data_IF_681182674341
#
_entry.id   IF_681182674341
#
_cell.length_a   1.000
_cell.length_b   1.000
_cell.length_c   1.000
_cell.angle_alpha   90.00
_cell.angle_beta   90.00
_cell.angle_gamma   90.00
#
_symmetry.space_group_name_H-M   'P 1'
#
loop_
_entity.id
_entity.type
_entity.pdbx_description
1 polymer ?
#
# COMPACT_ATOMS: atom_id res chain seq x y z
N UNK A 1 -11.85 -8.60 10.27
CA UNK A 1 -10.82 -7.93 9.63
C UNK A 1 -9.98 -8.73 8.26
N UNK A 2 -9.85 -8.24 6.90
CA UNK A 2 -9.25 -9.05 6.14
C UNK A 2 -7.73 -9.60 6.36
N UNK A 3 -6.95 -8.92 7.23
CA UNK A 3 -6.05 -9.47 7.77
C UNK A 3 -5.80 -10.69 8.64
N UNK A 4 -7.10 -9.89 9.76
CA UNK A 4 -7.23 -11.16 10.75
C UNK A 4 -7.31 -12.42 10.46
N UNK A 5 -8.57 -12.63 9.07
CA UNK A 5 -8.90 -13.85 8.50
C UNK A 5 -7.74 -14.47 7.74
N UNK A 6 -6.90 -13.82 7.18
CA UNK A 6 -5.38 -13.75 6.19
C UNK A 6 -4.76 -15.22 7.35
N UNK A 7 -4.63 -14.03 8.75
CA UNK A 7 -3.15 -14.54 9.38
C UNK A 7 -3.83 -15.94 9.98
N UNK A 8 -5.51 -16.17 10.44
CA UNK A 8 -6.17 -17.16 10.67
C UNK A 8 -5.86 -18.89 9.95
N UNK A 9 -6.15 -17.82 8.61
CA UNK A 9 -6.21 -19.25 7.11
C UNK A 9 -4.96 -19.43 7.30
N UNK A 10 -3.85 -18.78 7.29
CA UNK A 10 -2.22 -19.21 7.12
C UNK A 10 -1.86 -19.73 8.22
N UNK A 11 -2.42 -19.91 9.43
CA UNK A 11 -2.17 -20.56 10.51
C UNK A 11 -2.95 -21.68 11.02
N UNK A 12 -3.79 -21.82 9.82
CA UNK A 12 -4.39 -23.41 10.23
C UNK A 12 -3.94 -23.94 8.87
N UNK A 13 -3.71 -23.35 7.93
CA UNK A 13 -2.40 -24.36 6.74
C UNK A 13 -1.62 -24.71 7.57
N UNK A 14 -0.36 -23.86 8.35
CA UNK A 14 0.68 -24.19 9.03
C UNK A 14 0.76 -25.02 10.10
N UNK A 15 -0.56 -25.12 10.82
CA UNK A 15 -0.75 -25.95 11.92
C UNK A 15 -0.80 -27.50 11.27
N UNK A 16 -1.72 -27.99 10.26
CA UNK A 16 -2.18 -28.84 9.63
C UNK A 16 -1.00 -29.72 8.82
N UNK A 17 0.48 -29.32 8.98
CA UNK A 17 2.00 -29.15 7.66
C UNK A 17 2.71 -29.70 9.31
N UNK A 18 3.51 -30.30 8.65
CA UNK A 18 4.87 -30.82 8.63
C UNK A 18 6.42 -29.08 8.73
N UNK A 19 6.74 -28.65 9.50
CA UNK A 19 7.34 -27.65 9.10
C UNK A 19 8.42 -27.24 7.88
N UNK A 20 8.63 -28.17 7.57
CA UNK A 20 9.01 -27.95 5.59
C UNK A 20 8.33 -27.95 4.86
N UNK A 21 6.71 -27.64 5.33
CA UNK A 21 5.44 -27.37 4.15
C UNK A 21 5.10 -26.05 4.77
N UNK A 22 5.25 -25.45 5.89
CA UNK A 22 4.68 -24.09 6.16
C UNK A 22 4.79 -22.94 5.25
N UNK A 23 5.06 -23.11 4.65
CA UNK A 23 5.25 -21.58 3.49
C UNK A 23 6.21 -20.84 4.06
N UNK A 24 6.30 -19.64 3.20
CA UNK A 24 6.96 -18.66 3.47
C UNK A 24 6.17 -17.33 3.16
N UNK A 25 4.97 -17.10 2.91
CA UNK A 25 4.69 -16.30 2.61
C UNK A 25 3.66 -15.33 3.63
N UNK A 26 3.30 -14.20 3.88
CA UNK A 26 2.98 -13.57 4.85
C UNK A 26 2.44 -12.02 4.44
N UNK A 27 1.39 -11.57 4.92
CA UNK A 27 0.65 -10.17 5.00
C UNK A 27 0.74 -9.25 6.05
N UNK A 28 1.48 -7.93 5.36
CA UNK A 28 2.06 -6.75 6.53
C UNK A 28 1.02 -6.00 6.24
N UNK A 29 -0.11 -5.34 7.10
CA UNK A 29 -0.62 -3.98 7.33
C UNK A 29 -0.13 -3.00 8.34
N UNK A 30 0.60 -1.87 8.27
CA UNK A 30 0.92 -0.84 8.86
C UNK A 30 0.54 0.63 8.32
N UNK A 31 0.62 1.07 9.36
CA UNK A 31 0.30 3.02 9.19
C UNK A 31 1.61 2.97 8.94
N UNK A 32 1.62 4.36 7.94
CA UNK A 32 2.39 4.85 7.29
C UNK A 32 2.88 6.09 8.22
N UNK A 33 4.18 5.99 8.93
CA UNK A 33 4.35 7.23 10.05
C UNK A 33 4.51 8.69 9.33
N UNK A 34 4.23 9.32 10.10
CA UNK A 34 3.75 10.66 9.74
C UNK A 34 3.17 10.96 8.54
N UNK A 35 2.47 10.13 8.11
CA UNK A 35 0.60 10.10 7.35
C UNK A 35 -0.51 10.51 7.96
N UNK A 36 -1.57 11.33 7.00
CA UNK A 36 -2.78 11.29 7.93
C UNK A 36 -3.76 10.20 8.37
N UNK A 37 -4.58 10.39 9.28
CA UNK A 37 -5.55 9.80 9.43
C UNK A 37 -5.99 8.37 8.56
N UNK A 38 -5.77 7.20 9.02
CA UNK A 38 -6.43 6.36 7.63
C UNK A 38 -5.57 6.20 6.65
N UNK A 39 -4.05 6.74 6.80
CA UNK A 39 -3.20 6.06 5.71
C UNK A 39 -2.53 4.86 6.30
N UNK A 40 -2.71 4.31 5.17
CA UNK A 40 -2.03 2.36 5.67
C UNK A 40 -1.30 1.45 4.33
N UNK A 41 -0.22 0.81 4.49
CA UNK A 41 0.18 0.29 3.21
C UNK A 41 0.21 -1.49 3.74
N UNK A 42 -0.09 -1.07 2.96
CA UNK A 42 -0.65 -3.43 2.87
C UNK A 42 0.36 -3.87 1.73
N UNK A 43 1.34 -4.88 2.22
CA UNK A 43 2.58 -5.37 2.03
C UNK A 43 2.46 -6.99 1.78
N UNK A 44 2.48 -7.64 0.59
CA UNK A 44 2.62 -8.95 0.74
C UNK A 44 4.21 -9.30 0.96
N UNK A 45 4.84 -10.25 1.71
CA UNK A 45 6.59 -11.01 1.86
C UNK A 45 6.60 -11.74 1.70
N UNK A 46 7.51 -11.91 2.03
CA UNK A 46 8.11 -13.49 2.51
C UNK A 46 9.16 -13.90 3.26
N UNK A 47 9.06 -14.50 4.03
CA UNK A 47 10.43 -15.02 5.13
C UNK A 47 11.27 -15.89 4.85
N UNK A 48 12.31 -15.77 4.74
CA UNK A 48 13.75 -16.07 4.50
C UNK A 48 14.48 -16.49 5.37
N UNK A 49 14.60 -17.67 5.72
CA UNK A 49 15.53 -18.10 7.06
C UNK A 49 15.14 -17.61 8.49
N UNK A 50 16.09 -17.69 10.01
CA UNK A 50 15.74 -17.03 10.95
C UNK A 50 15.69 -15.24 10.46
N UNK A 51 14.50 -14.60 10.50
CA UNK A 51 14.45 -13.25 10.52
C UNK A 51 14.67 -12.32 9.66
N UNK A 52 14.72 -13.02 8.20
CA UNK A 52 14.96 -12.24 6.96
C UNK A 52 13.41 -11.93 6.39
N UNK A 53 12.82 -10.92 6.70
CA UNK A 53 11.53 -10.64 5.82
C UNK A 53 11.82 -9.65 4.68
N UNK A 54 11.29 -10.51 3.39
CA UNK A 54 11.49 -9.88 1.81
C UNK A 54 10.40 -9.47 2.10
N UNK A 55 10.08 -7.95 1.97
CA UNK A 55 8.91 -7.59 1.05
C UNK A 55 8.75 -7.79 -0.47
N UNK A 56 8.10 -7.60 -0.94
CA UNK A 56 7.44 -8.44 -2.59
C UNK A 56 7.05 -6.92 -2.96
N UNK A 57 7.79 -6.48 -3.91
CA UNK A 57 7.70 -5.60 -5.15
C UNK A 57 6.36 -5.63 -6.11
N UNK A 58 5.40 -4.57 -5.65
CA UNK A 58 4.48 -4.69 -6.57
C UNK A 58 4.69 -3.93 -7.94
N UNK A 59 5.26 -4.73 -8.99
CA UNK A 59 5.14 -4.72 -10.18
C UNK A 59 4.61 -3.06 -10.69
N UNK A 60 5.43 -2.84 -12.24
CA UNK A 60 4.37 -1.65 -12.63
C UNK A 60 3.63 -2.73 -13.96
N UNK A 61 2.28 -1.59 -13.99
CA UNK A 61 1.63 -1.82 -15.56
C UNK A 61 2.20 -1.56 -17.07
N UNK A 62 1.37 -1.61 -17.52
CA UNK A 62 1.85 -1.61 -19.38
C UNK A 62 1.73 -0.01 -19.42
N UNK A 63 1.87 0.68 -18.89
CA UNK A 63 1.48 2.27 -18.57
C UNK A 63 2.87 2.81 -17.38
N UNK A 64 3.49 2.27 -17.31
CA UNK A 64 4.53 2.04 -16.16
C UNK A 64 4.37 2.98 -15.47
N UNK A 65 2.90 2.63 -14.61
CA UNK A 65 2.72 2.92 -13.15
C UNK A 65 3.12 2.32 -12.29
N UNK A 66 2.82 2.46 -11.06
CA UNK A 66 2.94 1.31 -9.54
C UNK A 66 1.20 0.24 -9.95
N UNK A 67 1.44 -1.23 -10.23
CA UNK A 67 0.48 -2.05 -9.88
C UNK A 67 -0.53 -1.71 -8.87
N UNK A 68 -1.63 -2.10 -8.37
CA UNK A 68 -1.85 -2.08 -6.97
C UNK A 68 -2.16 -3.04 -6.84
N UNK A 69 -1.78 -4.64 -7.73
CA UNK A 69 -2.01 -5.73 -7.86
C UNK A 69 -0.60 -6.75 -8.14
N UNK A 70 -0.34 -7.23 -7.14
CA UNK A 70 0.75 -8.32 -7.24
C UNK A 70 0.70 -9.65 -8.10
N UNK A 71 1.31 -9.58 -9.26
CA UNK A 71 1.95 -10.55 -10.43
C UNK A 71 2.21 -11.93 -10.00
N UNK A 72 1.98 -13.01 -10.48
CA UNK A 72 1.93 -14.28 -9.80
C UNK A 72 3.49 -14.39 -9.44
N UNK A 73 4.42 -13.80 -10.60
CA UNK A 73 5.91 -14.16 -10.87
C UNK A 73 6.53 -13.22 -9.32
N UNK A 74 5.69 -12.88 -8.38
CA UNK A 74 6.30 -11.26 -7.59
C UNK A 74 6.71 -12.25 -6.18
N UNK A 75 5.39 -13.45 -6.39
CA UNK A 75 5.78 -14.62 -5.04
C UNK A 75 6.96 -15.72 -5.16
N UNK A 76 7.35 -15.47 -6.53
CA UNK A 76 8.23 -16.62 -6.63
C UNK A 76 7.64 -18.21 -6.97
N UNK A 77 8.58 -19.19 -6.21
CA UNK A 77 8.01 -20.25 -5.69
C UNK A 77 7.35 -20.57 -4.59
N UNK A 78 6.38 -20.65 -4.59
CA UNK A 78 5.58 -21.06 -3.21
C UNK A 78 4.61 -22.05 -3.35
N UNK A 79 4.63 -22.94 -2.28
CA UNK A 79 3.71 -23.68 -1.70
C UNK A 79 1.82 -23.74 -2.40
N UNK A 80 1.52 -24.98 -2.72
CA UNK A 80 0.14 -25.06 -3.22
C UNK A 80 -0.72 -24.03 -2.35
N UNK A 81 -1.00 -24.78 -1.08
CA UNK A 81 -2.00 -23.66 -0.54
C UNK A 81 -1.36 -22.33 -0.13
N UNK A 82 -0.61 -21.71 -0.38
CA UNK A 82 -0.09 -20.71 -0.61
C UNK A 82 -0.53 -20.00 -1.74
N UNK A 83 -0.53 -20.42 -2.85
CA UNK A 83 -1.34 -19.93 -4.09
C UNK A 83 -2.59 -20.26 -4.11
N UNK A 84 -3.42 -20.93 -2.73
CA UNK A 84 -4.64 -20.64 -2.99
C UNK A 84 -5.19 -19.71 -1.99
N UNK A 85 -4.40 -19.29 -0.76
CA UNK A 85 -4.21 -17.70 -0.23
C UNK A 85 -4.47 -16.62 -0.77
N UNK A 86 -3.34 -16.82 -1.99
CA UNK A 86 -3.03 -15.66 -2.51
C UNK A 86 -3.88 -15.34 -3.64
N UNK A 87 -4.45 -16.05 -4.48
CA UNK A 87 -5.48 -16.37 -5.53
C UNK A 87 -7.06 -15.56 -4.35
N UNK A 88 -7.53 -16.27 -3.18
CA UNK A 88 -8.31 -16.12 -2.30
C UNK A 88 -8.21 -14.23 -2.09
N UNK A 89 -6.83 -14.21 -1.50
CA UNK A 89 -6.78 -12.90 -0.96
C UNK A 89 -6.53 -11.37 -1.62
N UNK A 90 -5.28 -11.52 -2.41
CA UNK A 90 -4.97 -10.23 -3.48
C UNK A 90 -5.96 -9.74 -4.08
N UNK A 91 -6.73 -10.42 -4.68
CA UNK A 91 -7.84 -9.40 -5.30
C UNK A 91 -8.27 -8.64 -4.56
N UNK A 92 -8.82 -8.81 -3.38
CA UNK A 92 -10.11 -8.18 -2.68
C UNK A 92 -8.33 -6.83 -1.79
N UNK A 93 -6.97 -7.34 -1.46
CA UNK A 93 -6.03 -6.48 -0.95
C UNK A 93 -5.67 -5.27 -1.89
N UNK A 94 -5.88 -5.79 -3.34
CA UNK A 94 -5.32 -4.73 -4.68
C UNK A 94 -6.36 -3.75 -4.54
N UNK A 95 -7.68 -4.40 -4.62
CA UNK A 95 -8.75 -3.52 -4.12
C UNK A 95 -8.56 -2.19 -3.22
N UNK A 96 -8.39 -2.42 -2.18
CA UNK A 96 -8.08 -2.00 -0.73
C UNK A 96 -6.98 -0.77 -1.63
N UNK A 97 -5.96 -1.66 -2.10
CA UNK A 97 -4.67 -0.64 -2.17
C UNK A 97 -5.10 0.58 -3.04
N UNK A 98 -6.02 0.30 -4.31
CA UNK A 98 -6.23 1.18 -5.45
C UNK A 98 -7.08 2.49 -4.54
N UNK A 99 -8.34 1.76 -3.91
CA UNK A 99 -9.05 2.88 -3.12
C UNK A 99 -8.35 3.44 -2.39
N UNK A 100 -7.10 3.03 -1.85
CA UNK A 100 -6.23 4.04 -1.41
C UNK A 100 -5.26 5.07 -1.87
N UNK A 101 -5.19 4.24 -2.82
CA UNK A 101 -4.43 5.57 -3.95
C UNK A 101 -5.50 6.91 -4.95
N UNK A 102 -6.82 6.36 -4.56
CA UNK A 102 -7.97 6.80 -5.55
C UNK A 102 -8.31 8.18 -4.36
N UNK A 103 -8.16 7.88 -3.52
CA UNK A 103 -8.24 8.85 -1.99
C UNK A 103 -7.02 9.84 -2.25
N UNK A 104 -5.52 9.24 -2.29
CA UNK A 104 -4.44 9.76 -2.20
C UNK A 104 -4.44 10.92 -3.36
N UNK A 105 -5.17 10.72 -4.40
CA UNK A 105 -5.26 11.67 -5.48
C UNK A 105 -6.09 12.81 -5.64
N UNK A 106 -7.67 12.44 -4.36
CA UNK A 106 -8.56 13.27 -4.53
C UNK A 106 -7.79 14.16 -3.37
N UNK A 107 -6.82 14.03 -2.45
CA UNK A 107 -6.71 15.26 -1.43
C UNK A 107 -5.63 15.62 -2.13
N UNK A 108 -4.67 14.94 -3.04
CA UNK A 108 -3.51 16.12 -3.62
C UNK A 108 -4.17 16.91 -4.42
N UNK A 109 -5.46 16.47 -5.17
CA UNK A 109 -6.69 17.42 -6.30
C UNK A 109 -6.76 19.03 -5.34
N UNK A 110 -7.88 18.05 -4.46
CA UNK A 110 -8.37 19.45 -3.41
C UNK A 110 -7.02 20.37 -2.67
N UNK A 111 -5.62 19.84 -2.61
CA UNK A 111 -4.74 20.58 -1.51
C UNK A 111 -3.89 21.58 -2.91
N UNK A 112 -3.79 21.56 -4.26
CA UNK A 112 -3.61 22.10 -5.65
C UNK A 112 -4.41 23.16 -5.86
N UNK A 113 -6.23 22.57 -5.33
CA UNK A 113 -7.61 23.59 -5.46
C UNK A 113 -7.06 24.86 -4.35
N UNK A 114 -6.87 24.35 -2.88
CA UNK A 114 -6.55 25.42 -1.94
C UNK A 114 -5.54 26.15 -1.97
N UNK A 115 -4.65 25.84 -3.09
CA UNK A 115 -3.52 26.17 -2.80
C UNK A 115 -3.36 27.55 -3.98
N UNK A 116 -4.17 27.47 -5.37
CA UNK A 116 -4.78 28.18 -5.85
C UNK A 116 -5.67 28.83 -5.58
N UNK A 117 -6.75 28.58 -5.06
CA UNK A 117 -8.00 29.92 -4.35
C UNK A 117 -7.15 30.33 -3.28
N UNK A 118 -6.28 30.26 -2.31
CA UNK A 118 -5.02 31.22 -1.32
C UNK A 118 -5.17 32.75 -2.74
N UNK A 119 -5.20 33.55 -1.64
CA UNK A 119 -4.74 35.26 -2.52
C UNK A 119 -3.27 34.89 -1.94
N UNK A 120 -2.28 34.77 -3.53
CA UNK A 120 -1.43 35.69 -3.72
C UNK A 120 -1.49 36.87 -2.96
N UNK A 121 -0.64 37.27 -2.33
CA UNK A 121 -0.68 38.64 -1.92
C UNK A 121 -1.20 39.24 -2.61
N UNK A 122 -2.16 40.13 -2.83
CA UNK A 122 -2.57 41.24 -3.65
C UNK A 122 -2.05 42.64 -2.81
N UNK A 123 -0.73 42.25 -3.79
CA UNK A 123 0.12 43.80 -3.23
C UNK A 123 -0.13 44.96 -2.70
N UNK A 124 0.25 45.11 -1.10
CA UNK A 124 0.25 46.49 -0.39
C UNK A 124 1.06 47.26 -1.55
N UNK A 125 0.77 47.86 -2.62
CA UNK A 125 1.02 48.75 -2.79
C UNK A 125 0.56 50.14 -2.45
N UNK A 126 1.42 50.55 -1.25
CA UNK A 126 1.08 51.87 -0.75
C UNK A 126 1.79 53.02 -1.42
N UNK A 127 1.13 53.09 -2.67
CA UNK A 127 1.27 54.68 -3.10
C UNK A 127 1.05 55.40 -1.90
N UNK A 128 2.41 56.13 -2.47
CA UNK A 128 2.67 57.56 -2.13
C UNK A 128 2.72 58.05 -0.68
N UNK A 129 3.98 58.95 -0.33
CA UNK A 129 3.86 60.30 0.31
C UNK A 129 5.41 61.05 -0.78
N UNK A 130 5.46 61.46 -1.70
CA UNK A 130 6.06 62.43 -2.42
C UNK A 130 6.48 64.02 -0.91
N UNK A 131 8.11 63.86 -0.70
CA UNK A 131 8.37 64.56 0.27
C UNK A 131 8.74 66.09 -0.87
N UNK A 132 8.32 66.76 -0.94
CA UNK A 132 8.24 68.94 -0.82
C UNK A 132 9.04 69.02 -0.10
#
# INVERSE_FOLDING_TARGET
MLTSAFTEAMLRERRARPASERGSIGLRVRRTAGSAPGRFQIEWYRVRGKRRTQYLKCGKDKDGRISHRYRPSAFGRVTDWEKALIADYEPQLSRLRAVQSHIAQIERRFALIGQALSPRDIGTDDTDEPSW
#
